data_IF_023440635494
#
_entry.id   IF_023440635494
#
_cell.length_a   1.000
_cell.length_b   1.000
_cell.length_c   1.000
_cell.angle_alpha   90.00
_cell.angle_beta   90.00
_cell.angle_gamma   90.00
#
_symmetry.space_group_name_H-M   'P 1'
#
loop_
_entity.id
_entity.type
_entity.pdbx_description
1 polymer ?
#
# COMPACT_ATOMS: atom_id res chain seq x y z
N UNK A 1 36.72 1.63 74.00
CA UNK A 1 37.35 1.39 72.94
C UNK A 1 37.28 1.34 71.54
N UNK A 2 35.98 1.13 71.28
CA UNK A 2 35.42 1.54 70.18
C UNK A 2 35.16 2.89 69.30
N UNK A 3 35.22 3.88 70.58
CA UNK A 3 34.84 5.66 70.37
C UNK A 3 36.04 5.82 69.26
N UNK A 4 37.33 5.91 70.50
CA UNK A 4 38.60 6.25 70.07
C UNK A 4 38.61 6.09 68.28
N UNK A 5 38.25 4.84 67.28
CA UNK A 5 38.95 4.31 66.42
C UNK A 5 37.74 5.48 65.38
N UNK A 6 36.74 6.18 65.72
CA UNK A 6 35.75 6.76 65.27
C UNK A 6 36.16 8.51 65.16
N UNK A 7 36.96 8.76 66.24
CA UNK A 7 37.36 10.05 66.31
C UNK A 7 38.58 10.35 65.60
N UNK A 8 39.31 8.98 65.43
CA UNK A 8 40.94 9.27 64.88
C UNK A 8 40.58 8.62 63.33
N UNK A 9 39.59 8.10 63.00
CA UNK A 9 39.76 7.71 61.72
C UNK A 9 40.06 8.98 60.43
N UNK A 10 40.97 8.71 59.71
CA UNK A 10 41.40 9.33 58.52
C UNK A 10 40.27 10.04 57.58
N UNK A 11 39.87 11.15 57.05
CA UNK A 11 38.40 11.11 56.26
C UNK A 11 39.18 9.82 55.21
N UNK A 12 38.11 9.48 54.40
CA UNK A 12 37.99 8.55 53.95
C UNK A 12 38.16 9.61 52.17
N UNK A 13 39.05 9.75 51.54
CA UNK A 13 39.03 10.66 50.38
C UNK A 13 38.45 9.44 49.35
N UNK A 14 37.37 9.65 49.19
CA UNK A 14 36.64 9.13 48.31
C UNK A 14 37.51 9.30 46.59
N UNK A 15 38.86 8.54 46.72
CA UNK A 15 39.33 8.45 45.11
C UNK A 15 38.41 7.67 44.27
N UNK A 16 38.16 8.46 43.59
CA UNK A 16 37.34 8.43 42.11
C UNK A 16 38.20 7.04 41.18
N UNK A 17 38.07 6.04 40.24
CA UNK A 17 38.73 5.18 40.01
C UNK A 17 39.74 5.95 38.56
N UNK A 18 38.94 6.69 38.18
CA UNK A 18 39.55 7.28 37.07
C UNK A 18 40.44 8.51 37.46
N UNK A 19 40.93 8.61 38.98
CA UNK A 19 42.00 9.62 39.27
C UNK A 19 43.46 8.58 39.35
N UNK A 20 43.57 7.00 39.14
CA UNK A 20 44.26 6.83 38.89
C UNK A 20 44.55 6.24 37.07
N UNK A 21 43.45 6.79 36.42
CA UNK A 21 43.99 6.72 34.81
C UNK A 21 45.25 7.65 34.64
N UNK A 22 46.41 6.96 33.90
CA UNK A 22 47.49 7.60 33.71
C UNK A 22 46.60 9.18 32.55
N UNK A 23 47.21 10.49 32.33
CA UNK A 23 46.31 11.22 31.30
C UNK A 23 46.24 10.93 30.33
N UNK A 24 47.40 10.58 29.63
CA UNK A 24 47.44 10.06 28.17
C UNK A 24 46.15 9.24 28.08
N UNK A 25 45.77 8.02 28.96
CA UNK A 25 45.10 7.10 28.44
C UNK A 25 43.44 7.79 28.64
N UNK A 26 43.85 8.84 29.61
CA UNK A 26 42.11 9.49 29.59
C UNK A 26 42.10 10.55 28.17
N UNK A 27 42.99 11.03 27.68
CA UNK A 27 43.06 12.01 26.93
C UNK A 27 42.62 11.20 25.47
N UNK A 28 43.35 10.23 25.09
CA UNK A 28 42.97 9.34 24.13
C UNK A 28 41.58 8.52 24.25
N UNK A 29 41.11 8.71 25.20
CA UNK A 29 39.44 7.93 25.22
C UNK A 29 38.92 9.00 24.97
N UNK A 30 39.30 9.93 25.74
CA UNK A 30 38.44 11.78 25.30
C UNK A 30 38.63 11.97 23.79
N UNK A 31 39.41 11.88 23.21
CA UNK A 31 39.56 11.89 21.44
C UNK A 31 39.10 10.61 20.83
N UNK A 32 39.03 9.63 21.29
CA UNK A 32 38.09 8.29 20.92
C UNK A 32 36.45 8.35 20.78
N UNK A 33 36.19 8.98 21.67
CA UNK A 33 34.65 9.51 22.11
C UNK A 33 34.28 10.58 21.07
N UNK A 34 35.54 11.76 21.48
CA UNK A 34 35.07 12.96 20.35
C UNK A 34 34.92 12.40 19.11
N UNK A 35 35.46 11.69 18.29
CA UNK A 35 35.20 11.05 17.21
C UNK A 35 33.78 10.45 16.70
N UNK A 36 33.15 11.59 15.77
CA UNK A 36 32.00 10.96 15.58
C UNK A 36 32.24 9.81 14.69
N UNK A 37 31.30 8.87 14.97
CA UNK A 37 31.56 7.44 14.10
C UNK A 37 31.15 7.73 12.74
N UNK A 38 32.29 7.37 11.96
CA UNK A 38 31.53 7.41 10.41
C UNK A 38 30.72 7.15 9.85
N UNK A 39 29.66 8.10 9.25
CA UNK A 39 28.26 7.75 9.05
C UNK A 39 28.35 6.38 8.08
N UNK A 40 27.57 5.71 8.74
CA UNK A 40 27.31 4.33 8.08
C UNK A 40 27.51 4.66 6.54
N UNK A 41 27.72 4.04 5.68
CA UNK A 41 27.86 3.68 4.49
C UNK A 41 25.81 3.94 4.01
N UNK A 42 25.51 4.54 3.35
CA UNK A 42 24.11 5.04 2.68
C UNK A 42 23.94 3.59 2.08
N UNK A 43 22.16 2.83 3.03
CA UNK A 43 22.47 1.72 2.81
C UNK A 43 21.32 2.12 2.28
N UNK A 44 21.24 0.92 0.78
CA UNK A 44 20.23 1.30 -0.31
C UNK A 44 18.91 1.01 0.10
N UNK A 45 18.29 2.13 -0.13
CA UNK A 45 16.94 1.85 0.72
C UNK A 45 16.19 0.43 0.29
N UNK A 46 15.60 -0.46 1.36
CA UNK A 46 14.96 -1.65 1.03
C UNK A 46 13.70 -1.55 1.36
N UNK A 47 12.73 -1.77 0.64
CA UNK A 47 11.09 -1.92 0.57
C UNK A 47 10.45 -3.50 1.36
N UNK A 48 10.35 -3.41 2.55
CA UNK A 48 10.03 -4.51 2.87
C UNK A 48 8.24 -4.83 2.06
N UNK A 49 8.53 -6.30 1.63
CA UNK A 49 7.21 -6.94 1.02
C UNK A 49 6.79 -8.05 1.85
N UNK A 50 5.19 -8.47 1.36
CA UNK A 50 4.53 -9.66 1.58
C UNK A 50 4.71 -10.11 0.50
N UNK A 51 4.97 -11.66 0.51
CA UNK A 51 4.98 -12.68 -0.14
C UNK A 51 3.89 -12.26 -1.92
N UNK A 52 3.04 -11.84 -1.75
CA UNK A 52 1.80 -11.30 -3.08
C UNK A 52 2.51 -10.25 -3.35
N UNK A 53 3.04 -9.13 -2.81
CA UNK A 53 3.57 -7.67 -2.99
C UNK A 53 4.84 -8.60 -3.99
N UNK A 54 5.99 -9.34 -3.21
CA UNK A 54 7.21 -9.99 -3.99
C UNK A 54 6.64 -9.86 -5.45
N UNK A 55 5.54 -10.24 -6.18
CA UNK A 55 5.42 -10.69 -7.12
C UNK A 55 5.12 -9.29 -8.68
N UNK A 56 5.11 -7.88 -7.72
CA UNK A 56 5.09 -7.00 -8.47
C UNK A 56 6.44 -6.64 -8.94
N UNK A 57 6.71 -5.63 -9.38
CA UNK A 57 7.78 -5.15 -10.13
C UNK A 57 8.09 -4.05 -9.09
N UNK A 58 9.93 -4.33 -8.56
CA UNK A 58 10.57 -3.28 -7.62
C UNK A 58 10.62 -1.92 -8.31
N UNK A 59 10.82 -1.07 -7.75
CA UNK A 59 10.83 0.71 -7.71
C UNK A 59 12.41 0.74 -8.47
N UNK A 60 12.76 1.46 -9.25
CA UNK A 60 13.80 0.97 -9.43
C UNK A 60 15.21 1.92 -8.27
N UNK A 61 16.31 1.85 -8.34
CA UNK A 61 16.67 2.05 -6.90
C UNK A 61 16.39 1.44 -5.71
N UNK A 62 15.17 0.66 -5.52
CA UNK A 62 14.48 0.34 -4.38
C UNK A 62 14.79 -1.63 -4.08
N UNK A 63 15.84 -2.02 -3.61
CA UNK A 63 15.92 -3.42 -3.00
C UNK A 63 14.32 -4.14 -2.47
N UNK A 64 13.27 -4.85 -3.22
CA UNK A 64 12.51 -5.66 -2.44
C UNK A 64 13.13 -6.89 -1.64
N UNK A 65 12.71 -6.97 -0.24
CA UNK A 65 12.93 -7.86 0.46
C UNK A 65 11.70 -8.62 1.11
N UNK A 66 11.35 -9.72 1.08
CA UNK A 66 10.34 -10.70 1.60
C UNK A 66 10.59 -10.58 3.11
N UNK A 67 9.11 -10.26 4.13
CA UNK A 67 9.21 -10.42 5.13
C UNK A 67 8.17 -10.95 5.42
N UNK A 68 8.62 -11.72 7.26
CA UNK A 68 8.38 -12.88 7.86
C UNK A 68 6.68 -12.30 7.92
N UNK A 69 5.85 -13.47 8.78
CA UNK A 69 4.37 -13.09 9.21
C UNK A 69 3.84 -12.06 9.72
N UNK A 70 5.04 -11.78 10.85
CA UNK A 70 5.23 -10.39 12.08
C UNK A 70 5.40 -9.24 11.89
N UNK A 71 5.85 -8.92 10.51
CA UNK A 71 6.55 -7.42 9.80
C UNK A 71 4.92 -6.88 8.76
N UNK A 72 4.99 -5.49 9.10
CA UNK A 72 3.86 -5.26 7.74
C UNK A 72 4.73 -4.51 6.54
N UNK A 73 4.20 -4.77 5.62
CA UNK A 73 4.89 -4.82 4.42
C UNK A 73 4.25 -3.39 3.94
N UNK A 74 5.47 -2.37 3.68
CA UNK A 74 5.43 -1.17 3.42
C UNK A 74 4.75 -0.84 1.64
N UNK A 75 4.72 -1.67 1.29
CA UNK A 75 3.73 -1.53 -0.14
C UNK A 75 1.91 -1.40 0.17
N UNK A 76 1.86 -2.41 0.89
CA UNK A 76 0.24 -2.32 0.68
C UNK A 76 0.06 -2.00 2.60
N UNK A 77 0.71 -2.16 3.51
CA UNK A 77 0.29 -1.80 4.84
C UNK A 77 -0.13 -2.82 5.45
N UNK A 78 -0.33 -3.95 4.75
CA UNK A 78 -1.22 -5.37 5.21
C UNK A 78 -2.86 -4.99 4.55
N UNK A 79 -2.79 -4.01 4.14
CA UNK A 79 -4.42 -3.75 3.60
C UNK A 79 -4.85 -5.09 2.11
N UNK A 80 -5.75 -5.63 2.11
CA UNK A 80 -6.22 -6.51 0.94
C UNK A 80 -6.69 -5.41 -0.38
N UNK A 81 -7.42 -4.41 0.16
CA UNK A 81 -7.88 -3.40 -0.61
C UNK A 81 -6.62 -2.71 -1.43
N UNK A 82 -5.47 -2.51 -1.04
CA UNK A 82 -4.47 -1.67 -1.68
C UNK A 82 -3.63 -3.07 -2.42
N UNK A 83 -3.57 -4.03 -1.88
CA UNK A 83 -2.73 -5.38 -2.31
C UNK A 83 -3.02 -5.55 -4.04
N UNK A 84 -4.96 -5.54 -4.16
CA UNK A 84 -5.78 -5.73 -4.33
C UNK A 84 -5.71 -4.84 -6.16
N UNK A 85 -5.87 -3.65 -5.52
CA UNK A 85 -5.63 -2.19 -5.96
C UNK A 85 -4.23 -2.39 -6.60
N UNK A 86 -3.27 -2.38 -6.28
CA UNK A 86 -1.85 -2.85 -6.95
C UNK A 86 -1.91 -3.62 -8.22
N UNK A 87 -2.25 -4.47 -7.74
CA UNK A 87 -2.71 -6.18 -8.66
C UNK A 87 -3.27 -5.32 -10.00
N UNK A 88 -4.25 -4.58 -9.67
CA UNK A 88 -5.36 -4.07 -11.16
C UNK A 88 -4.42 -3.36 -11.68
N UNK A 89 -3.58 -2.23 -11.51
CA UNK A 89 -3.12 -1.28 -11.80
C UNK A 89 -1.90 -2.08 -12.70
N UNK A 90 -1.01 -2.99 -12.04
CA UNK A 90 -0.14 -3.45 -12.84
C UNK A 90 -0.79 -4.42 -13.99
N UNK A 91 -2.00 -5.03 -13.79
CA UNK A 91 -2.60 -6.01 -15.00
C UNK A 91 -3.19 -4.80 -16.36
N UNK A 92 -3.30 -3.29 -15.70
CA UNK A 92 -3.54 -2.27 -16.83
C UNK A 92 -2.23 -2.08 -17.18
N UNK A 93 -1.61 -1.62 -16.79
CA UNK A 93 -0.25 -1.33 -17.42
C UNK A 93 0.49 -2.10 -18.34
N UNK A 94 0.45 -3.34 -17.68
CA UNK A 94 0.85 -4.37 -18.68
C UNK A 94 -0.07 -4.79 -19.90
N UNK A 95 -1.33 -4.06 -20.14
CA UNK A 95 -2.01 -4.26 -21.44
C UNK A 95 -2.16 -2.97 -21.88
N UNK A 96 -1.70 -1.84 -21.29
CA UNK A 96 -1.85 -0.59 -22.62
C UNK A 96 -3.53 -0.05 -22.13
N UNK A 97 -4.20 -0.48 -20.71
CA UNK A 97 -5.03 0.18 -20.43
C UNK A 97 -5.40 1.12 -19.31
N UNK A 98 -6.59 2.00 -19.44
CA UNK A 98 -6.28 3.44 -18.46
C UNK A 98 -8.14 3.51 -17.75
N UNK A 99 -8.82 2.84 -18.62
CA UNK A 99 -10.37 3.75 -17.99
C UNK A 99 -10.86 1.99 -17.84
N UNK A 100 -11.69 2.93 -16.64
CA UNK A 100 -12.33 1.52 -15.73
C UNK A 100 -13.66 2.41 -15.51
N UNK A 101 -14.57 1.73 -15.65
CA UNK A 101 -15.84 2.34 -15.23
C UNK A 101 -17.05 1.35 -14.14
N UNK A 102 -17.31 1.85 -13.45
CA UNK A 102 -18.04 0.92 -12.22
C UNK A 102 -19.08 1.14 -12.20
N UNK A 103 -19.99 0.16 -12.76
CA UNK A 103 -21.73 0.64 -12.18
C UNK A 103 -21.96 -0.13 -10.59
N UNK A 104 -22.31 0.43 -10.13
CA UNK A 104 -22.68 0.55 -8.30
C UNK A 104 -21.95 0.90 -7.46
N UNK A 105 -21.67 0.00 -6.40
CA UNK A 105 -20.70 0.31 -4.91
C UNK A 105 -21.52 1.31 -4.18
N UNK A 106 -20.87 1.10 -2.71
CA UNK A 106 -21.59 1.93 -1.76
C UNK A 106 -20.86 2.96 -1.99
N UNK A 107 -21.03 4.67 -1.01
CA UNK A 107 -20.50 5.59 -1.34
C UNK A 107 -18.87 5.72 -0.87
N UNK A 108 -18.84 4.84 0.33
CA UNK A 108 -17.87 4.79 1.26
C UNK A 108 -16.91 3.87 0.16
N UNK A 109 -17.39 2.59 -0.51
CA UNK A 109 -16.07 1.65 -1.68
C UNK A 109 -15.39 2.43 -2.27
N UNK A 110 -16.99 3.13 -3.09
CA UNK A 110 -16.60 3.62 -4.48
C UNK A 110 -15.34 5.19 -4.09
N UNK A 111 -15.35 5.73 -3.09
CA UNK A 111 -14.39 6.94 -2.67
C UNK A 111 -12.85 5.97 -2.14
N UNK A 112 -13.43 5.07 -1.37
CA UNK A 112 -12.03 4.11 -1.22
C UNK A 112 -11.25 3.54 -2.62
N UNK A 113 -11.78 3.38 -3.46
CA UNK A 113 -11.55 2.86 -4.92
C UNK A 113 -10.84 3.91 -5.66
N UNK A 114 -11.41 5.08 -5.79
CA UNK A 114 -11.26 6.58 -6.47
C UNK A 114 -9.53 6.49 -5.68
N UNK A 115 -9.45 6.45 -4.55
CA UNK A 115 -8.41 7.26 -4.01
C UNK A 115 -7.10 6.05 -4.46
N UNK A 116 -7.68 4.74 -4.19
CA UNK A 116 -6.54 3.73 -4.94
C UNK A 116 -6.04 3.89 -6.01
N UNK A 117 -6.48 4.27 -6.85
CA UNK A 117 -6.23 4.17 -8.21
C UNK A 117 -6.17 5.25 -8.78
N UNK A 118 -5.96 6.26 -7.85
CA UNK A 118 -5.75 8.03 -8.33
C UNK A 118 -4.29 8.10 -9.13
N UNK A 119 -4.36 8.80 -10.23
CA UNK A 119 -3.45 8.95 -10.93
C UNK A 119 -2.62 7.67 -12.24
N UNK A 120 -3.21 6.50 -11.82
CA UNK A 120 -2.92 5.09 -12.26
C UNK A 120 -4.00 4.87 -13.74
N UNK A 121 -5.13 4.72 -12.88
CA UNK A 121 -6.66 4.67 -13.63
C UNK A 121 -7.66 5.46 -13.90
N UNK A 122 -8.09 6.06 -14.86
CA UNK A 122 -9.07 6.66 -14.86
C UNK A 122 -10.17 5.80 -14.32
N UNK A 123 -10.84 6.20 -13.45
CA UNK A 123 -12.05 5.65 -13.22
C UNK A 123 -13.48 6.81 -13.05
N UNK A 124 -14.85 5.98 -14.00
CA UNK A 124 -15.84 6.62 -13.43
C UNK A 124 -17.03 5.61 -12.70
N UNK A 125 -17.20 6.29 -11.67
CA UNK A 125 -18.36 5.37 -10.83
C UNK A 125 -20.08 5.96 -11.17
N UNK A 126 -20.75 5.32 -11.35
CA UNK A 126 -22.35 5.42 -11.69
C UNK A 126 -22.46 4.54 -10.44
N UNK A 127 -23.65 5.74 -9.60
CA UNK A 127 -23.97 5.58 -8.45
C UNK A 127 -25.56 5.09 -9.16
N UNK A 128 -26.00 4.34 -8.42
CA UNK A 128 -27.80 4.09 -8.60
C UNK A 128 -28.86 5.52 -8.50
N UNK A 129 -28.35 6.49 -7.96
CA UNK A 129 -29.41 7.56 -7.69
C UNK A 129 -29.12 8.55 -8.61
N UNK A 130 -28.46 8.91 -9.86
CA UNK A 130 -28.45 9.72 -10.44
C UNK A 130 -29.34 9.52 -12.08
N UNK A 131 -29.85 10.26 -12.42
CA UNK A 131 -30.97 10.45 -13.40
C UNK A 131 -29.64 9.86 -14.83
N UNK A 132 -29.54 9.01 -15.27
CA UNK A 132 -28.73 8.45 -15.94
C UNK A 132 -29.73 8.31 -17.24
N UNK A 133 -29.78 8.60 -18.96
CA UNK A 133 -30.21 8.11 -20.08
C UNK A 133 -29.30 7.33 -20.80
N UNK A 134 -30.20 6.43 -22.05
CA UNK A 134 -29.58 5.77 -22.83
C UNK A 134 -28.23 6.43 -23.15
N UNK A 135 -28.10 7.41 -23.63
CA UNK A 135 -27.10 7.96 -24.37
C UNK A 135 -25.91 8.19 -23.62
N UNK A 136 -25.91 8.68 -22.41
CA UNK A 136 -25.01 8.70 -21.46
C UNK A 136 -24.58 7.23 -21.05
N UNK A 137 -25.38 6.78 -21.02
CA UNK A 137 -24.35 5.09 -20.64
C UNK A 137 -24.05 4.74 -21.98
N UNK A 138 -24.29 5.01 -22.68
CA UNK A 138 -23.56 4.49 -24.62
C UNK A 138 -22.15 4.57 -24.11
N UNK A 139 -22.33 6.34 -23.71
CA UNK A 139 -21.08 6.82 -23.71
C UNK A 139 -19.81 6.92 -22.79
N UNK A 140 -20.57 6.53 -21.79
CA UNK A 140 -19.84 5.71 -20.55
C UNK A 140 -19.13 4.28 -20.96
N UNK A 141 -19.75 3.76 -21.93
CA UNK A 141 -19.59 2.28 -22.37
C UNK A 141 -18.51 2.38 -23.21
N UNK A 142 -18.55 3.13 -24.21
CA UNK A 142 -17.30 3.60 -25.25
C UNK A 142 -15.98 4.49 -24.43
N UNK A 143 -16.33 5.00 -23.70
CA UNK A 143 -15.46 5.87 -23.04
C UNK A 143 -14.66 4.50 -22.23
N UNK A 144 -15.11 3.44 -21.82
CA UNK A 144 -14.66 2.23 -20.71
C UNK A 144 -13.84 1.51 -21.12
N UNK A 145 -11.96 0.88 -20.95
CA UNK A 145 -11.74 -0.23 -21.17
C UNK A 145 -12.16 -1.50 -20.78
N UNK A 146 -12.44 -1.22 -19.70
CA UNK A 146 -12.89 -2.26 -18.69
C UNK A 146 -14.54 -1.54 -17.92
N UNK A 147 -15.49 -2.66 -18.35
CA UNK A 147 -16.56 -2.07 -17.35
C UNK A 147 -17.15 -3.50 -15.88
N UNK A 148 -17.15 -2.45 -14.89
CA UNK A 148 -17.27 -3.95 -13.99
C UNK A 148 -18.89 -3.15 -13.03
N UNK A 149 -19.87 -4.42 -12.89
CA UNK A 149 -20.90 -4.02 -12.43
C UNK A 149 -20.63 -4.93 -11.22
N UNK A 150 -21.16 -3.77 -10.46
CA UNK A 150 -21.13 -4.44 -9.16
C UNK A 150 -22.40 -4.40 -8.59
N UNK A 151 -22.47 -5.91 -8.89
CA UNK A 151 -24.15 -6.30 -8.25
C UNK A 151 -24.22 -6.45 -6.95
N UNK A 152 -23.70 -6.32 -6.30
CA UNK A 152 -24.05 -6.24 -4.28
C UNK A 152 -24.23 -5.01 -3.95
N UNK A 153 -24.62 -4.23 -4.80
CA UNK A 153 -25.04 -2.65 -4.44
C UNK A 153 -26.51 -2.46 -5.23
N UNK A 154 -27.67 -2.71 -4.49
CA UNK A 154 -28.92 -2.11 -5.33
C UNK A 154 -29.29 -1.34 -6.34
N UNK A 155 -28.64 -1.49 -7.21
CA UNK A 155 -29.03 -0.22 -8.66
C UNK A 155 -30.46 0.02 -8.61
N UNK A 156 -31.02 0.87 -8.98
CA UNK A 156 -32.50 0.68 -9.78
C UNK A 156 -32.80 -0.22 -10.88
N UNK A 157 -33.22 -1.04 -11.03
CA UNK A 157 -33.80 -1.66 -12.19
C UNK A 157 -33.49 -0.75 -13.83
N UNK A 158 -33.98 0.10 -13.63
CA UNK A 158 -33.65 0.80 -14.83
C UNK A 158 -32.20 1.13 -14.84
N UNK A 159 -31.24 1.48 -14.30
CA UNK A 159 -30.60 1.85 -14.48
C UNK A 159 -29.63 0.73 -14.97
N UNK A 160 -29.43 -0.47 -13.84
CA UNK A 160 -28.99 -1.46 -14.09
C UNK A 160 -28.84 -1.94 -15.87
N UNK A 161 -30.35 -1.85 -16.13
CA UNK A 161 -30.63 -2.33 -17.63
C UNK A 161 -30.07 -1.51 -18.71
N UNK A 162 -29.57 -0.04 -18.56
CA UNK A 162 -28.67 0.77 -19.60
C UNK A 162 -27.49 0.12 -19.87
N UNK A 163 -26.60 -0.62 -18.82
CA UNK A 163 -25.52 -1.11 -18.77
C UNK A 163 -25.38 -2.80 -19.27
N UNK A 164 -26.53 -3.65 -18.49
CA UNK A 164 -26.38 -5.02 -18.98
C UNK A 164 -26.84 -5.39 -20.35
N UNK A 165 -27.78 -4.85 -20.60
CA UNK A 165 -29.14 -5.10 -22.00
C UNK A 165 -27.53 -4.37 -22.95
N UNK A 166 -26.91 -4.11 -23.08
CA UNK A 166 -25.84 -4.19 -24.04
C UNK A 166 -24.88 -4.88 -24.55
N UNK A 167 -24.81 -6.00 -23.19
CA UNK A 167 -23.80 -7.19 -23.44
C UNK A 167 -23.78 -7.56 -24.94
N UNK A 168 -24.52 -7.59 -25.59
CA UNK A 168 -24.35 -8.07 -26.88
C UNK A 168 -23.15 -7.16 -27.69
N UNK A 169 -22.78 -5.81 -27.31
CA UNK A 169 -21.91 -5.02 -27.87
C UNK A 169 -20.54 -5.03 -26.85
N UNK A 170 -20.94 -5.11 -26.00
CA UNK A 170 -20.16 -5.04 -25.50
C UNK A 170 -19.26 -5.90 -23.97
N UNK A 171 -20.03 -6.68 -24.32
CA UNK A 171 -19.71 -7.86 -23.29
C UNK A 171 -18.57 -8.95 -22.84
N UNK A 172 -17.46 -8.29 -24.04
CA UNK A 172 -16.21 -8.59 -24.20
C UNK A 172 -15.40 -7.90 -23.15
N UNK A 173 -15.79 -6.54 -22.95
CA UNK A 173 -15.75 -5.82 -21.51
C UNK A 173 -16.27 -6.15 -20.20
N UNK A 174 -16.98 -6.33 -20.41
CA UNK A 174 -17.84 -5.96 -18.62
C UNK A 174 -18.06 -7.29 -18.21
N UNK A 175 -17.45 -7.26 -16.58
CA UNK A 175 -17.58 -7.34 -15.33
C UNK A 175 -18.56 -7.85 -15.03
N UNK A 176 -19.02 -8.66 -14.38
CA UNK A 176 -19.92 -8.97 -13.27
C UNK A 176 -19.30 -9.25 -12.22
N UNK A 177 -19.45 -8.04 -11.10
CA UNK A 177 -18.71 -8.58 -9.42
C UNK A 177 -19.72 -9.03 -8.57
N UNK A 178 -19.92 -9.95 -7.87
CA UNK A 178 -21.32 -10.99 -7.04
C UNK A 178 -20.85 -10.60 -5.77
N UNK A 179 -19.59 -9.85 -5.54
CA UNK A 179 -19.15 -9.49 -3.14
C UNK A 179 -19.46 -8.32 -3.48
N UNK A 180 -19.13 -8.22 -2.39
CA UNK A 180 -19.32 -6.23 -1.72
C UNK A 180 -17.33 -6.11 -1.37
N UNK A 181 -16.91 -5.05 -1.43
CA UNK A 181 -15.25 -5.13 -1.41
C UNK A 181 -14.70 -4.47 -2.23
N UNK A 182 -13.57 -3.69 -2.36
CA UNK A 182 -12.64 -2.78 -3.52
C UNK A 182 -11.47 -4.19 -3.89
N UNK A 183 -11.64 -4.80 -3.00
CA UNK A 183 -10.30 -6.31 -3.36
C UNK A 183 -11.24 -7.41 -4.05
N UNK A 184 -12.61 -7.60 -3.70
CA UNK A 184 -13.15 -8.54 -4.97
C UNK A 184 -13.40 -7.65 -6.07
N UNK A 185 -13.96 -6.70 -6.41
CA UNK A 185 -14.01 -6.05 -7.36
C UNK A 185 -12.58 -5.82 -8.33
N UNK A 186 -11.49 -5.40 -7.87
CA UNK A 186 -10.18 -5.26 -8.38
C UNK A 186 -10.01 -6.96 -9.08
N UNK A 187 -10.30 -7.80 -7.85
CA UNK A 187 -9.90 -9.16 -8.58
C UNK A 187 -10.63 -9.50 -9.40
N UNK A 188 -11.87 -9.62 -9.90
CA UNK A 188 -12.87 -9.87 -11.02
C UNK A 188 -12.29 -8.97 -12.12
N UNK A 189 -11.95 -7.96 -12.01
CA UNK A 189 -11.45 -7.20 -13.16
C UNK A 189 -9.90 -7.51 -13.58
N UNK A 190 -8.97 -7.85 -12.75
CA UNK A 190 -8.07 -8.58 -13.20
C UNK A 190 -8.31 -10.04 -14.23
N UNK A 191 -9.22 -10.78 -13.45
CA UNK A 191 -9.57 -11.72 -13.79
C UNK A 191 -10.12 -11.66 -15.52
N UNK A 192 -10.82 -11.12 -15.45
CA UNK A 192 -11.72 -10.46 -17.01
C UNK A 192 -9.98 -9.77 -17.99
N UNK A 193 -9.70 -9.19 -17.24
CA UNK A 193 -8.57 -8.46 -18.17
C UNK A 193 -7.57 -9.73 -18.76
N UNK A 194 -7.24 -10.30 -18.09
CA UNK A 194 -6.73 -11.81 -17.94
C UNK A 194 -6.69 -13.04 -19.41
N UNK A 195 -8.62 -12.63 -19.22
CA UNK A 195 -9.42 -13.58 -20.14
C UNK A 195 -9.15 -12.98 -21.67
N UNK A 196 -9.29 -11.67 -21.58
CA UNK A 196 -10.03 -11.38 -22.75
C UNK A 196 -8.19 -11.40 -24.12
N UNK A 197 -7.74 -12.42 -23.83
CA UNK A 197 -6.41 -12.69 -24.62
C UNK A 197 -6.24 -14.26 -25.34
N UNK A 198 -7.93 -14.50 -25.44
CA UNK A 198 -7.75 -15.85 -26.57
C UNK A 198 -8.49 -15.12 -27.77
#
# INVERSE_FOLDING_TARGET
MLVWLAENAPAAEVRHPADFLPAEIAERAQEALARSPEPAPAQEPVERRCADCMRLPAKAGVRAVEIGTDAVCDMCGSSANKRAALAMIEAFRTRGLRRLLVVGGGPGTAEDLRRLLAGEVDIRIVDGEGHRNAAKADADLRWADVVAVWSSTILSHKVSKLYTDRRDAFGGKLVTVPRRGVAALCMAVIEKVGLTTG
#
